data_IF_723391450372
#
_entry.id   IF_723391450372
#
_cell.length_a   1.000
_cell.length_b   1.000
_cell.length_c   1.000
_cell.angle_alpha   90.00
_cell.angle_beta   90.00
_cell.angle_gamma   90.00
#
_symmetry.space_group_name_H-M   'P 1'
#
loop_
_entity.id
_entity.type
_entity.pdbx_description
1 polymer ?
#
# COMPACT_ATOMS: atom_id res chain seq x y z
N UNK A 1 25.15 8.40 -4.77
CA UNK A 1 23.50 8.07 -4.62
C UNK A 1 23.41 6.47 -4.79
N UNK A 2 21.51 6.92 -3.27
CA UNK A 2 21.62 6.17 -3.12
C UNK A 2 20.19 5.64 -4.20
N UNK A 3 20.64 4.59 -4.84
CA UNK A 3 19.48 4.15 -5.95
C UNK A 3 17.98 4.27 -5.76
N UNK A 4 17.58 4.80 -6.60
CA UNK A 4 15.89 5.27 -6.27
C UNK A 4 14.82 4.03 -6.14
N UNK A 5 13.86 4.38 -4.75
CA UNK A 5 12.94 3.42 -4.54
C UNK A 5 12.36 2.70 -5.60
N UNK A 6 12.78 1.23 -6.12
CA UNK A 6 12.13 1.35 -6.95
C UNK A 6 10.60 1.02 -7.33
N UNK A 7 10.02 0.78 -5.35
CA UNK A 7 8.58 1.00 -5.30
C UNK A 7 7.89 2.16 -5.60
N UNK A 8 8.37 3.28 -5.38
CA UNK A 8 8.11 5.01 -5.47
C UNK A 8 8.15 5.06 -6.73
N UNK A 9 8.62 4.72 -8.12
CA UNK A 9 8.83 4.73 -8.94
C UNK A 9 7.37 4.07 -9.77
N UNK A 10 7.27 2.75 -9.00
CA UNK A 10 5.80 2.32 -9.61
C UNK A 10 4.83 3.11 -8.97
N UNK A 11 4.74 3.44 -7.95
CA UNK A 11 3.64 3.93 -6.91
C UNK A 11 3.52 5.65 -7.21
N UNK A 12 4.25 6.27 -7.38
CA UNK A 12 4.16 8.00 -7.50
C UNK A 12 3.33 8.39 -9.02
N UNK A 13 2.95 7.62 -10.27
CA UNK A 13 2.22 7.99 -11.26
C UNK A 13 1.06 7.56 -10.73
N UNK A 14 0.52 6.50 -10.20
CA UNK A 14 -0.44 6.31 -9.79
C UNK A 14 -1.11 7.12 -8.67
N UNK A 15 -0.18 7.44 -7.73
CA UNK A 15 -0.57 8.26 -6.56
C UNK A 15 -0.75 9.24 -7.35
N UNK A 16 -0.07 10.56 -7.95
CA UNK A 16 -0.46 11.33 -8.75
C UNK A 16 -1.64 11.74 -9.29
N UNK A 17 -1.75 10.19 -10.21
CA UNK A 17 -2.98 10.19 -10.83
C UNK A 17 -4.33 10.69 -9.86
N UNK A 18 -4.02 9.95 -8.83
CA UNK A 18 -5.17 9.19 -8.21
C UNK A 18 -5.67 11.18 -7.23
N UNK A 19 -4.45 11.96 -7.22
CA UNK A 19 -4.41 13.00 -6.57
C UNK A 19 -5.02 14.41 -7.65
N UNK A 20 -4.69 13.90 -8.85
CA UNK A 20 -5.43 14.44 -10.13
C UNK A 20 -7.14 14.84 -9.79
N UNK A 21 -7.38 13.62 -9.90
CA UNK A 21 -8.67 12.78 -9.89
C UNK A 21 -9.65 13.54 -8.56
N UNK A 22 -9.05 13.31 -7.36
CA UNK A 22 -9.68 14.00 -6.49
C UNK A 22 -9.78 15.46 -6.39
N UNK A 23 -9.06 16.09 -6.97
CA UNK A 23 -8.96 17.82 -7.35
C UNK A 23 -9.54 18.01 -8.46
N UNK A 24 -10.15 17.00 -9.35
CA UNK A 24 -11.08 17.44 -10.25
C UNK A 24 -12.76 17.41 -9.71
N UNK A 25 -12.61 16.20 -8.78
CA UNK A 25 -14.20 16.24 -8.23
C UNK A 25 -13.73 17.42 -7.16
N UNK A 26 -13.06 18.13 -6.92
CA UNK A 26 -13.07 19.04 -5.66
C UNK A 26 -13.49 20.55 -6.45
N UNK A 27 -13.32 20.28 -7.70
CA UNK A 27 -13.30 21.70 -9.05
C UNK A 27 -14.60 21.71 -9.27
N UNK A 28 -15.13 20.31 -9.33
CA UNK A 28 -16.70 20.53 -9.81
C UNK A 28 -17.68 20.50 -8.75
N UNK A 29 -16.97 19.98 -7.64
CA UNK A 29 -18.07 20.31 -6.25
C UNK A 29 -18.41 21.71 -6.49
N UNK A 30 -17.13 22.78 -6.71
CA UNK A 30 -17.11 23.97 -6.66
C UNK A 30 -17.52 24.79 -7.68
N UNK A 31 -17.78 23.97 -8.97
CA UNK A 31 -18.23 24.66 -10.14
C UNK A 31 -20.12 24.36 -9.77
N UNK A 32 -20.69 23.21 -9.15
CA UNK A 32 -21.73 23.60 -8.78
C UNK A 32 -22.66 24.63 -8.13
N UNK A 33 -21.73 25.25 -6.92
CA UNK A 33 -22.21 26.44 -6.57
C UNK A 33 -22.57 27.77 -6.97
N UNK A 34 -21.78 27.33 -8.29
CA UNK A 34 -21.70 29.07 -8.90
C UNK A 34 -22.98 28.66 -10.10
N UNK A 35 -23.65 27.78 -9.41
CA UNK A 35 -24.77 27.62 -10.83
C UNK A 35 -26.52 28.08 -10.30
N UNK A 36 -27.29 28.25 -10.79
CA UNK A 36 -28.50 28.86 -10.23
C UNK A 36 -28.95 28.04 -9.66
N UNK A 37 -29.14 27.70 -8.82
CA UNK A 37 -30.16 26.08 -7.68
C UNK A 37 -28.74 25.59 -6.81
N UNK A 38 -27.66 25.67 -7.15
CA UNK A 38 -26.53 25.31 -7.28
C UNK A 38 -26.27 24.67 -5.70
N UNK A 39 -27.03 25.46 -4.33
CA UNK A 39 -26.95 25.10 -2.76
C UNK A 39 -27.68 23.73 -2.95
N UNK A 40 -28.79 23.68 -3.58
CA UNK A 40 -29.71 22.31 -3.21
C UNK A 40 -28.58 21.29 -3.60
N UNK A 41 -28.40 21.38 -5.05
CA UNK A 41 -27.12 20.32 -5.51
C UNK A 41 -26.42 19.97 -5.23
N UNK A 42 -25.53 20.80 -4.42
CA UNK A 42 -24.17 20.47 -3.54
C UNK A 42 -24.69 19.91 -2.17
N UNK A 43 -25.64 20.29 -1.66
CA UNK A 43 -25.92 19.59 -0.31
C UNK A 43 -26.75 18.53 -0.37
N UNK A 44 -26.94 17.72 -1.90
CA UNK A 44 -27.48 16.38 -2.50
C UNK A 44 -25.72 15.51 -2.10
N UNK A 45 -24.89 15.93 -2.35
CA UNK A 45 -23.87 16.04 -2.73
C UNK A 45 -22.40 15.81 -1.60
N UNK A 46 -22.84 16.50 -0.46
CA UNK A 46 -22.27 16.83 0.92
C UNK A 46 -21.20 15.52 0.91
N UNK A 47 -21.80 14.12 0.26
CA UNK A 47 -21.03 12.66 0.74
C UNK A 47 -20.00 12.62 0.02
N UNK A 48 -20.06 13.45 -1.39
CA UNK A 48 -18.87 13.34 -2.26
C UNK A 48 -17.76 13.90 -1.84
N UNK A 49 -17.84 15.42 -1.49
CA UNK A 49 -16.95 15.52 -0.17
C UNK A 49 -16.20 15.30 0.81
N UNK A 50 -17.36 14.34 1.51
CA UNK A 50 -16.12 13.91 2.75
C UNK A 50 -15.56 12.68 2.05
N UNK A 51 -16.01 12.10 1.34
CA UNK A 51 -15.48 11.17 0.54
C UNK A 51 -13.77 10.89 -0.06
N UNK A 52 -14.08 12.63 -1.11
CA UNK A 52 -13.10 13.67 -1.28
C UNK A 52 -11.99 13.95 -0.32
N UNK A 53 -12.32 14.30 0.52
CA UNK A 53 -11.76 14.93 1.82
C UNK A 53 -10.65 13.10 2.39
N UNK A 54 -11.36 11.89 2.53
CA UNK A 54 -10.85 11.26 3.07
C UNK A 54 -9.90 10.44 1.78
N UNK A 55 -9.94 10.53 0.90
CA UNK A 55 -9.15 10.16 -0.52
C UNK A 55 -8.40 11.44 -0.09
N UNK A 56 -7.98 12.39 -0.53
CA UNK A 56 -7.08 13.21 -0.02
C UNK A 56 -6.06 13.45 1.18
N UNK A 57 -6.51 12.28 2.05
CA UNK A 57 -5.72 12.67 3.36
C UNK A 57 -4.92 11.25 3.31
N UNK A 58 -5.85 10.08 2.74
CA UNK A 58 -4.99 8.95 2.71
C UNK A 58 -3.96 8.79 1.55
N UNK A 59 -4.13 9.87 0.46
CA UNK A 59 -3.20 9.95 -0.78
C UNK A 59 -2.16 11.14 -0.52
N UNK A 60 -2.31 11.78 0.84
CA UNK A 60 -1.30 12.49 1.40
C UNK A 60 -0.27 11.97 2.51
N UNK A 61 -0.69 11.03 3.13
CA UNK A 61 -0.25 10.02 3.70
C UNK A 61 0.74 8.67 3.14
N UNK A 62 -0.08 8.44 2.33
CA UNK A 62 1.06 7.79 0.98
C UNK A 62 2.07 8.26 0.24
N UNK A 63 2.07 9.24 -0.24
CA UNK A 63 2.54 10.55 -0.75
C UNK A 63 4.07 10.77 0.72
N UNK A 64 3.47 11.06 1.71
CA UNK A 64 4.65 11.21 2.98
C UNK A 64 5.66 9.58 2.93
N UNK A 65 4.56 8.57 3.11
CA UNK A 65 5.57 7.17 2.70
C UNK A 65 6.26 7.19 2.15
N UNK A 66 6.27 7.50 1.06
CA UNK A 66 7.08 7.69 -0.28
C UNK A 66 8.06 7.98 0.13
N UNK A 67 8.01 9.25 0.12
CA UNK A 67 9.09 10.22 0.54
C UNK A 67 9.84 9.75 1.29
N UNK A 68 9.07 9.86 2.48
CA UNK A 68 10.18 9.14 4.08
C UNK A 68 10.80 7.39 3.17
N UNK A 69 10.35 6.79 2.48
CA UNK A 69 11.22 5.76 1.98
C UNK A 69 12.52 6.31 1.18
N UNK A 70 12.12 7.18 0.77
CA UNK A 70 13.01 8.05 -0.12
C UNK A 70 14.32 9.13 0.49
N UNK A 71 13.79 8.71 1.76
CA UNK A 71 15.04 9.62 2.74
C UNK A 71 14.64 11.16 3.03
N UNK A 72 13.18 11.89 2.35
CA UNK A 72 13.21 12.76 3.19
C UNK A 72 12.26 12.45 4.50
N UNK A 73 12.35 13.01 5.63
CA UNK A 73 11.66 12.88 6.77
C UNK A 73 10.13 14.11 6.53
N UNK A 74 8.75 13.04 5.88
CA UNK A 74 8.00 13.73 5.41
C UNK A 74 6.44 13.06 6.42
N UNK A 75 6.48 12.42 6.88
CA UNK A 75 5.73 11.84 8.04
C UNK A 75 6.03 12.83 9.51
N UNK A 76 7.16 12.90 9.72
CA UNK A 76 7.28 13.04 10.87
C UNK A 76 6.54 12.48 12.28
N UNK A 77 5.32 12.96 12.61
CA UNK A 77 5.23 11.93 13.99
C UNK A 77 3.75 11.66 13.33
N UNK A 78 3.54 11.47 12.42
CA UNK A 78 2.20 10.88 11.61
C UNK A 78 2.04 9.55 11.36
N UNK A 79 1.24 9.12 12.34
CA UNK A 79 0.80 7.71 12.32
C UNK A 79 -0.48 7.18 12.08
N UNK A 80 -0.66 6.71 11.12
CA UNK A 80 -2.35 5.60 10.86
C UNK A 80 -2.50 4.42 11.07
N UNK A 81 -3.46 4.25 11.46
CA UNK A 81 -3.49 2.61 12.08
C UNK A 81 -3.83 1.57 10.72
N UNK A 82 -4.32 2.85 9.71
CA UNK A 82 -5.18 2.58 8.34
C UNK A 82 -3.48 1.98 7.56
N UNK A 83 -2.20 2.80 7.62
CA UNK A 83 -1.18 2.75 6.85
C UNK A 83 -1.07 1.64 6.00
N UNK A 84 -1.02 0.08 6.29
CA UNK A 84 -0.89 -0.95 5.44
C UNK A 84 -1.88 -0.69 4.58
N UNK A 85 -3.24 -0.51 4.68
CA UNK A 85 -4.67 -0.75 3.74
C UNK A 85 -4.33 0.46 2.78
N UNK A 86 -3.82 1.47 3.31
CA UNK A 86 -3.47 2.70 2.16
C UNK A 86 -2.49 2.37 1.07
N UNK A 87 -1.49 1.86 1.42
CA UNK A 87 -0.33 1.39 0.71
C UNK A 87 -0.79 0.38 -0.47
N UNK A 88 -1.23 -1.34 0.13
CA UNK A 88 -2.17 -2.00 0.01
C UNK A 88 -2.85 -1.52 -1.61
N UNK A 89 -4.45 -0.43 -1.38
CA UNK A 89 -5.27 -0.30 -2.11
C UNK A 89 -3.89 0.24 -3.22
N UNK A 90 -3.60 1.45 -2.90
CA UNK A 90 -2.52 2.15 -3.83
C UNK A 90 -1.62 1.14 -4.35
N UNK A 91 -0.59 0.32 -4.21
CA UNK A 91 -0.46 -1.12 -5.47
C UNK A 91 -0.98 -1.59 -6.20
N UNK A 92 -2.52 -2.12 -5.36
CA UNK A 92 -3.48 -2.86 -6.14
C UNK A 92 -3.44 -1.84 -7.11
N UNK A 93 -3.59 -0.71 -7.15
CA UNK A 93 -4.00 0.07 -8.21
C UNK A 93 -3.19 0.29 -9.35
N UNK A 94 -1.85 0.42 -8.96
CA UNK A 94 -1.00 0.38 -9.52
C UNK A 94 -0.35 -1.00 -10.82
N UNK A 95 -0.71 -1.96 -9.96
CA UNK A 95 -1.07 -3.45 -10.57
C UNK A 95 -1.44 -3.36 -11.82
N UNK A 96 -3.16 -2.92 -11.34
CA UNK A 96 -4.17 -3.18 -12.09
C UNK A 96 -3.63 -2.16 -13.42
N UNK A 97 -3.19 -0.68 -13.56
CA UNK A 97 -2.79 -0.17 -14.39
C UNK A 97 -1.41 -0.98 -15.46
N UNK A 98 -1.40 -1.95 -15.11
CA UNK A 98 -0.19 -2.75 -15.96
C UNK A 98 -0.95 -3.95 -16.39
N UNK A 99 -2.24 -4.22 -15.81
CA UNK A 99 -3.21 -5.53 -16.47
C UNK A 99 -2.79 -6.79 -15.80
N UNK A 100 -2.06 -6.17 -14.31
CA UNK A 100 -2.16 -7.46 -12.87
C UNK A 100 -3.57 -6.99 -12.31
N UNK A 101 -3.60 -7.96 -10.97
CA UNK A 101 -4.31 -7.76 -10.13
C UNK A 101 -4.19 -8.72 -8.81
N UNK A 102 -4.21 -7.53 -7.82
CA UNK A 102 -4.29 -8.47 -6.16
C UNK A 102 -5.88 -9.54 -6.34
N UNK A 103 -5.18 -10.47 -6.17
CA UNK A 103 -6.07 -11.75 -5.33
C UNK A 103 -5.36 -11.92 -4.18
N UNK A 104 -6.78 -11.51 -3.12
CA UNK A 104 -6.06 -11.72 -1.94
C UNK A 104 -7.41 -12.05 -0.93
N UNK A 105 -6.99 -12.98 -0.17
CA UNK A 105 -8.01 -13.96 0.81
C UNK A 105 -7.90 -13.17 2.27
N UNK A 106 -8.75 -12.49 3.11
CA UNK A 106 -8.79 -11.22 4.31
C UNK A 106 -8.24 -10.16 4.29
N UNK A 107 -8.29 -9.47 5.35
CA UNK A 107 -8.09 -8.15 5.27
C UNK A 107 -6.67 -7.61 5.50
N UNK A 108 -5.73 -6.70 5.09
CA UNK A 108 -4.78 -5.81 5.95
C UNK A 108 -4.82 -5.58 7.43
N UNK A 109 -4.17 -5.83 8.06
CA UNK A 109 -4.53 -5.20 8.93
C UNK A 109 -3.70 -3.98 9.52
N UNK A 110 -4.49 -3.67 11.30
CA UNK A 110 -4.74 -2.21 11.71
C UNK A 110 -3.47 -2.22 12.24
N UNK A 111 -2.33 -1.07 12.01
CA UNK A 111 -0.83 -0.87 12.62
C UNK A 111 -1.61 0.00 14.14
N UNK A 112 -0.45 -0.85 14.92
CA UNK A 112 -0.27 -0.34 16.31
C UNK A 112 0.47 0.82 16.20
N UNK A 113 -0.05 2.22 17.09
CA UNK A 113 0.90 3.09 17.21
C UNK A 113 2.13 3.39 16.90
N UNK A 114 2.49 1.93 17.81
CA UNK A 114 4.15 2.01 17.98
C UNK A 114 4.82 1.53 16.97
N UNK A 115 4.04 0.61 16.33
CA UNK A 115 4.40 0.48 14.94
C UNK A 115 5.98 1.15 13.84
N UNK A 116 7.22 0.80 14.76
CA UNK A 116 7.87 1.25 13.95
C UNK A 116 8.16 2.83 13.86
N UNK A 117 8.61 3.58 12.67
CA UNK A 117 8.87 4.92 12.48
C UNK A 117 7.43 5.47 11.64
N UNK A 118 6.20 4.76 11.70
CA UNK A 118 4.93 4.46 11.10
C UNK A 118 5.03 4.34 9.67
N UNK A 119 6.12 3.89 8.88
CA UNK A 119 5.96 4.14 7.55
C UNK A 119 6.82 2.66 6.61
N UNK A 120 7.41 2.17 7.22
CA UNK A 120 8.55 0.93 7.13
C UNK A 120 7.37 -0.27 7.09
N UNK A 121 6.08 -0.59 7.98
CA UNK A 121 5.21 -1.83 7.55
C UNK A 121 4.47 -1.61 6.17
N UNK A 122 4.06 -0.31 6.68
CA UNK A 122 3.05 0.17 4.75
C UNK A 122 3.91 0.06 3.89
N UNK A 123 4.73 0.90 3.87
CA UNK A 123 5.86 0.81 2.44
C UNK A 123 6.20 -0.69 2.52
N UNK A 124 6.62 -1.58 2.90
CA UNK A 124 7.18 -3.04 3.29
C UNK A 124 6.19 -3.99 1.97
N UNK A 125 4.72 -3.57 2.07
CA UNK A 125 4.04 -4.45 2.01
C UNK A 125 3.51 -3.74 0.41
N UNK A 126 3.40 -3.06 0.39
CA UNK A 126 3.59 -2.30 -1.18
C UNK A 126 4.93 -2.69 -2.24
N UNK A 127 6.37 -2.53 -1.30
CA UNK A 127 7.08 -2.97 -1.55
C UNK A 127 7.46 -4.52 -2.53
N UNK A 128 6.53 -5.47 -1.25
CA UNK A 128 6.67 -6.75 -1.60
C UNK A 128 5.47 -7.34 -2.37
N UNK A 129 4.30 -6.35 -3.48
CA UNK A 129 3.56 -6.95 -4.00
C UNK A 129 4.07 -6.14 -5.22
N UNK A 130 4.84 -5.15 -5.20
CA UNK A 130 5.63 -4.98 -6.61
C UNK A 130 6.64 -5.36 -6.92
N UNK A 131 7.33 -5.81 -6.46
CA UNK A 131 8.33 -7.14 -6.33
C UNK A 131 8.24 -8.20 -7.04
N UNK A 132 7.16 -8.93 -5.96
CA UNK A 132 6.56 -10.25 -6.55
C UNK A 132 5.98 -10.08 -8.12
N UNK A 133 5.40 -8.93 -8.57
CA UNK A 133 4.58 -8.73 -10.08
C UNK A 133 5.41 -8.38 -10.91
N UNK A 134 6.61 -8.18 -10.70
CA UNK A 134 7.56 -7.63 -11.37
C UNK A 134 7.19 -5.65 -11.94
N UNK A 135 7.78 -5.67 -12.42
CA UNK A 135 8.09 -4.16 -12.93
C UNK A 135 7.06 -3.38 -13.80
N UNK A 136 6.57 -4.80 -15.02
CA UNK A 136 5.76 -4.56 -15.80
C UNK A 136 4.29 -5.34 -15.43
N UNK A 137 4.33 -5.47 -13.90
CA UNK A 137 2.91 -6.17 -13.02
C UNK A 137 2.56 -7.58 -13.66
N UNK A 138 3.30 -8.12 -15.13
CA UNK A 138 2.95 -9.16 -15.82
C UNK A 138 2.61 -10.38 -14.66
N UNK A 139 3.46 -10.77 -13.12
CA UNK A 139 2.96 -11.75 -12.88
C UNK A 139 2.45 -11.42 -12.03
N UNK A 140 1.49 -10.29 -11.21
CA UNK A 140 0.34 -9.82 -10.60
C UNK A 140 -0.51 -11.05 -10.57
N UNK A 141 -0.75 -11.59 -11.34
CA UNK A 141 -2.08 -12.87 -11.61
C UNK A 141 -1.53 -13.88 -11.44
N UNK A 142 -0.51 -14.19 -11.44
CA UNK A 142 0.69 -15.89 -10.73
C UNK A 142 0.67 -15.69 -9.39
N UNK A 143 0.10 -14.57 -8.87
CA UNK A 143 0.05 -14.72 -6.88
C UNK A 143 -1.36 -15.34 -6.35
N UNK A 144 -1.47 -15.79 -5.68
CA UNK A 144 -2.40 -15.50 -4.05
C UNK A 144 -2.08 -14.96 -3.12
N UNK A 145 -2.81 -13.92 -2.47
CA UNK A 145 -2.52 -13.39 -0.85
C UNK A 145 -3.73 -13.75 -0.25
N UNK A 146 -2.71 -14.06 1.01
CA UNK A 146 -3.94 -14.36 2.14
C UNK A 146 -3.29 -13.82 2.93
N UNK A 147 -4.19 -13.05 4.03
CA UNK A 147 -3.90 -11.67 5.67
C UNK A 147 -4.57 -12.85 6.42
N UNK A 148 -3.64 -13.41 7.15
CA UNK A 148 -3.72 -14.31 8.36
C UNK A 148 -3.27 -13.69 9.72
N UNK A 149 -4.40 -13.60 10.78
CA UNK A 149 -3.58 -13.58 12.48
C UNK A 149 -2.58 -14.95 12.83
N UNK A 150 -1.24 -13.98 13.63
CA UNK A 150 -0.56 -15.48 13.84
C UNK A 150 -1.42 -15.43 15.72
N UNK A 151 -0.85 -16.74 15.81
CA UNK A 151 -1.48 -16.91 17.83
C UNK A 151 -1.15 -16.04 18.44
N UNK A 152 -0.01 -15.67 17.98
CA UNK A 152 0.96 -14.37 19.36
C UNK A 152 0.25 -13.49 19.01
N UNK A 153 -0.93 -13.18 18.25
CA UNK A 153 -1.97 -11.74 18.05
C UNK A 153 -1.47 -11.09 16.87
N UNK A 154 0.06 -11.29 16.46
CA UNK A 154 0.65 -10.28 15.21
C UNK A 154 -0.27 -10.43 13.71
N UNK A 155 0.65 -10.31 12.41
CA UNK A 155 -0.57 -10.45 11.54
C UNK A 155 0.97 -11.07 10.42
N UNK A 156 0.24 -12.04 8.90
CA UNK A 156 1.21 -12.54 8.21
C UNK A 156 -0.19 -12.12 7.45
N UNK A 157 0.78 -12.19 6.09
CA UNK A 157 0.97 -12.14 4.51
C UNK A 157 1.58 -13.41 4.09
N UNK A 158 0.98 -14.06 3.30
CA UNK A 158 1.31 -15.22 2.60
C UNK A 158 0.65 -15.09 1.22
N UNK A 159 2.16 -15.13 0.27
CA UNK A 159 1.89 -15.23 -1.42
C UNK A 159 2.20 -16.25 -1.78
N UNK A 160 1.08 -17.10 -2.28
CA UNK A 160 1.50 -18.37 -3.26
C UNK A 160 1.54 -18.09 -4.65
N UNK A 161 2.67 -18.72 -5.30
CA UNK A 161 2.79 -18.11 -6.71
C UNK A 161 2.30 -19.73 -7.19
N UNK A 162 1.63 -19.35 -8.41
CA UNK A 162 1.17 -19.97 -9.05
C UNK A 162 2.14 -20.39 -10.37
N UNK A 163 3.11 -20.76 -10.52
CA UNK A 163 3.91 -21.42 -11.45
C UNK A 163 4.62 -22.49 -10.87
N UNK A 164 5.03 -23.84 -12.36
CA UNK A 164 5.91 -24.80 -12.28
C UNK A 164 7.58 -24.39 -12.15
N UNK A 165 7.74 -23.27 -12.81
CA UNK A 165 9.38 -23.01 -12.94
C UNK A 165 9.93 -22.09 -12.65
N UNK A 166 9.25 -21.04 -11.64
CA UNK A 166 9.88 -20.08 -11.08
C UNK A 166 9.85 -20.10 -9.61
N UNK A 167 10.39 -20.26 -8.83
CA UNK A 167 10.35 -20.20 -6.94
C UNK A 167 9.99 -18.58 -6.76
N UNK A 168 9.78 -17.86 -5.88
CA UNK A 168 9.19 -16.50 -4.68
C UNK A 168 10.74 -16.15 -5.17
N UNK A 169 11.80 -16.74 -4.71
CA UNK A 169 13.13 -15.84 -5.09
C UNK A 169 13.76 -15.55 -6.15
N UNK A 170 13.47 -16.38 -7.37
CA UNK A 170 13.78 -16.39 -9.16
C UNK A 170 12.75 -14.96 -8.87
N UNK A 171 11.24 -14.56 -8.56
CA UNK A 171 10.50 -13.82 -9.34
C UNK A 171 11.23 -12.32 -8.43
N UNK A 172 11.38 -12.57 -7.00
CA UNK A 172 11.85 -11.23 -6.20
C UNK A 172 13.06 -10.60 -6.84
N UNK A 173 13.58 -11.94 -6.39
CA UNK A 173 15.12 -11.45 -6.65
C UNK A 173 15.75 -11.57 -5.08
N UNK A 174 16.77 -12.04 -4.82
CA UNK A 174 17.45 -11.86 -3.44
C UNK A 174 17.81 -10.45 -2.87
N UNK A 175 18.42 -9.69 -3.74
CA UNK A 175 18.58 -8.45 -3.35
C UNK A 175 17.98 -7.68 -3.38
N UNK A 176 16.38 -7.65 -4.03
CA UNK A 176 15.19 -7.17 -3.10
C UNK A 176 14.75 -7.57 -1.54
N UNK A 177 14.61 -9.32 -1.91
CA UNK A 177 14.15 -9.75 -0.70
C UNK A 177 15.08 -8.93 0.70
N UNK A 178 16.37 -9.28 0.57
CA UNK A 178 17.20 -8.63 1.48
C UNK A 178 16.71 -7.25 2.23
N UNK A 179 16.96 -6.31 0.99
CA UNK A 179 16.34 -4.81 1.27
C UNK A 179 15.02 -4.55 1.74
N UNK A 180 14.31 -5.23 1.41
CA UNK A 180 12.77 -5.17 2.22
C UNK A 180 13.27 -5.65 3.66
N UNK A 181 13.99 -6.74 3.82
CA UNK A 181 14.01 -7.22 5.16
C UNK A 181 14.69 -6.52 6.08
N UNK A 182 15.43 -5.55 5.55
CA UNK A 182 16.62 -4.31 6.13
C UNK A 182 15.66 -3.37 6.72
N UNK A 183 14.12 -3.27 6.29
CA UNK A 183 13.29 -1.71 6.67
C UNK A 183 12.19 -2.67 7.47
N UNK A 184 11.91 -3.85 7.46
CA UNK A 184 11.07 -4.37 8.47
C UNK A 184 11.59 -4.70 9.64
N UNK A 185 13.05 -5.38 9.71
CA UNK A 185 13.96 -5.44 11.00
C UNK A 185 13.79 -4.35 11.91
N UNK A 186 13.33 -4.67 13.35
CA UNK A 186 13.23 -6.19 13.72
C UNK A 186 11.93 -5.79 14.34
N UNK A 187 10.83 -5.76 13.59
CA UNK A 187 9.57 -5.93 14.13
C UNK A 187 8.36 -7.05 13.15
N UNK A 188 9.17 -7.44 11.94
CA UNK A 188 8.78 -8.43 11.47
C UNK A 188 9.88 -9.16 10.64
N UNK A 189 9.87 -10.32 9.69
CA UNK A 189 10.48 -10.79 8.92
C UNK A 189 9.77 -11.63 7.48
N UNK A 190 10.87 -11.21 6.53
CA UNK A 190 10.17 -11.91 5.05
C UNK A 190 11.02 -12.99 5.02
N UNK A 191 10.68 -14.48 4.61
CA UNK A 191 10.53 -15.00 4.18
C UNK A 191 10.48 -15.92 2.67
N UNK A 192 11.47 -16.29 2.00
CA UNK A 192 10.62 -16.69 0.85
C UNK A 192 11.01 -18.80 0.57
N UNK A 193 10.61 -19.07 0.43
CA UNK A 193 10.45 -20.75 -0.01
C UNK A 193 9.68 -21.45 -0.91
N UNK A 194 10.36 -21.65 -2.00
CA UNK A 194 9.85 -22.52 -2.71
C UNK A 194 9.01 -21.75 -3.56
N UNK A 195 7.96 -21.72 -3.63
CA UNK A 195 6.91 -21.09 -4.42
C UNK A 195 6.20 -20.12 -3.51
N UNK A 196 6.36 -20.02 -2.31
CA UNK A 196 5.60 -19.32 -1.03
C UNK A 196 6.39 -17.73 -0.76
N UNK A 197 5.59 -17.15 -0.61
CA UNK A 197 6.62 -15.70 0.11
C UNK A 197 5.68 -15.40 1.89
N UNK A 198 6.38 -15.06 3.00
CA UNK A 198 5.71 -15.12 3.87
C UNK A 198 5.90 -13.94 4.51
N UNK A 199 5.35 -12.80 4.83
CA UNK A 199 5.96 -11.56 5.33
C UNK A 199 5.08 -12.11 6.74
N UNK A 200 5.78 -11.88 7.96
CA UNK A 200 5.20 -12.02 9.49
C UNK A 200 5.34 -10.54 10.27
N UNK A 201 4.32 -9.86 11.01
CA UNK A 201 4.75 -9.24 11.54
C UNK A 201 4.72 -9.38 13.29
N UNK A 202 5.14 -8.82 13.85
CA UNK A 202 4.57 -8.95 15.54
C UNK A 202 3.27 -8.40 15.82
N UNK A 203 3.42 -8.91 17.40
CA UNK A 203 2.41 -8.83 17.77
C UNK A 203 2.00 -7.04 18.25
N UNK A 204 3.31 -6.33 18.71
CA UNK A 204 3.58 -4.67 19.28
C UNK A 204 3.02 -4.25 18.36
N UNK A 205 3.09 -4.73 16.89
CA UNK A 205 3.14 -3.33 15.42
C UNK A 205 1.43 -3.98 14.89
N UNK A 206 0.28 -4.53 15.09
CA UNK A 206 -0.45 -4.59 15.34
C UNK A 206 -2.01 -4.27 16.16
N UNK A 207 -2.67 -3.94 15.80
CA UNK A 207 -3.88 -3.64 16.30
C UNK A 207 -5.04 -4.29 16.26
N UNK A 208 -5.49 -5.16 17.53
CA UNK A 208 -7.11 -5.74 16.98
C UNK A 208 -8.27 -4.61 16.65
N UNK A 209 -8.79 -5.48 15.51
CA UNK A 209 -9.86 -4.84 15.31
C UNK A 209 -10.97 -5.29 16.24
N UNK A 210 -11.21 -3.76 16.90
CA UNK A 210 -12.72 -3.89 17.69
C UNK A 210 -13.75 -4.61 17.44
#
# INVERSE_FOLDING_TARGET
>A
MTPSDPTARVLLPVLLHEVNNATQLLVGLRAILELPGGEAMFNSRADDLGRTSAMMDDLGFALAVVATAGGANMLLSRRDDRSVRILWDLAGKALTRHGGAIRSVGDPPLTAPSALDGWQLAWSVAALLIAASGEDGGLALAWRWEWTRTDEGGARLVGQLDSEHWSAEDVIGREMLEWIAERVTPNGAVVADGHTLIWSVDAASVRQNA
#
